data_IF_983770206427
#
_entry.id   IF_983770206427
#
_cell.length_a   1.000
_cell.length_b   1.000
_cell.length_c   1.000
_cell.angle_alpha   90.00
_cell.angle_beta   90.00
_cell.angle_gamma   90.00
#
_symmetry.space_group_name_H-M   'P 1'
#
loop_
_entity.id
_entity.type
_entity.pdbx_description
1 polymer ?
#
# COMPACT_ATOMS: atom_id res chain seq x y z
N UNK A 1 33.09 53.58 -4.99
CA UNK A 1 31.59 54.75 -4.60
C UNK A 1 30.98 53.59 -4.15
N UNK A 2 30.27 53.19 -2.69
CA UNK A 2 29.45 52.73 -2.04
C UNK A 2 28.50 51.43 -2.39
N UNK A 3 27.72 50.63 -1.48
CA UNK A 3 27.95 50.35 -0.32
C UNK A 3 27.52 49.11 -0.41
N UNK A 4 27.96 48.22 0.62
CA UNK A 4 27.63 47.16 1.67
C UNK A 4 26.21 46.88 1.76
N UNK A 5 24.93 45.54 1.70
CA UNK A 5 24.61 45.19 2.95
C UNK A 5 24.35 43.56 3.01
N UNK A 6 24.95 43.09 4.26
CA UNK A 6 25.16 41.91 5.01
C UNK A 6 23.58 41.88 5.56
N UNK A 7 22.93 40.84 5.61
CA UNK A 7 21.96 40.43 6.81
C UNK A 7 22.48 40.03 8.04
N UNK A 8 23.03 40.20 8.62
CA UNK A 8 23.23 39.67 9.89
C UNK A 8 22.35 39.30 10.79
N UNK A 9 21.88 37.81 10.52
CA UNK A 9 20.99 37.55 11.20
C UNK A 9 21.75 37.02 13.17
N UNK A 10 21.08 38.47 13.77
CA UNK A 10 21.54 37.90 15.30
C UNK A 10 20.80 36.87 16.47
N UNK A 11 21.20 36.34 17.13
CA UNK A 11 20.73 35.06 17.83
C UNK A 11 20.22 36.52 19.03
N UNK A 12 18.44 36.41 19.85
CA UNK A 12 18.47 36.62 20.84
C UNK A 12 17.81 35.77 21.58
N UNK A 13 18.28 35.50 22.97
CA UNK A 13 17.30 35.00 23.80
C UNK A 13 15.99 35.68 24.32
N UNK A 14 15.38 34.95 24.02
CA UNK A 14 13.61 35.10 24.45
C UNK A 14 12.70 34.90 23.43
N UNK A 15 12.33 33.75 22.88
CA UNK A 15 10.83 33.25 22.44
C UNK A 15 9.90 33.86 21.03
N UNK A 16 9.95 33.26 20.08
CA UNK A 16 9.49 33.06 18.89
C UNK A 16 9.48 34.06 18.13
N UNK A 17 9.88 33.83 16.76
CA UNK A 17 8.84 33.75 15.79
C UNK A 17 9.37 32.93 14.74
N UNK A 18 8.51 32.11 14.06
CA UNK A 18 9.13 30.94 12.98
C UNK A 18 9.01 31.73 11.42
N UNK A 19 9.85 31.13 10.43
CA UNK A 19 9.93 31.63 9.10
C UNK A 19 10.16 30.33 8.35
N UNK A 20 9.20 29.65 7.82
CA UNK A 20 9.52 28.42 6.79
C UNK A 20 9.62 28.72 5.52
N UNK A 21 10.11 27.80 5.03
CA UNK A 21 10.23 27.33 3.47
C UNK A 21 11.26 27.85 3.06
N UNK A 22 12.31 26.84 2.75
CA UNK A 22 12.84 26.78 1.14
C UNK A 22 12.71 25.64 1.37
N UNK A 23 11.94 24.39 0.74
CA UNK A 23 11.90 23.46 0.25
C UNK A 23 12.70 22.90 -1.02
N UNK A 24 14.01 22.17 -0.40
CA UNK A 24 15.05 22.59 -1.81
C UNK A 24 14.09 21.06 -2.59
N UNK A 25 14.34 21.45 -4.13
CA UNK A 25 13.59 20.76 -5.56
C UNK A 25 14.02 19.41 -4.91
N UNK A 26 13.00 18.51 -4.99
CA UNK A 26 13.46 16.71 -5.17
C UNK A 26 13.77 17.05 -6.23
N UNK A 27 15.25 16.76 -6.64
CA UNK A 27 15.37 15.47 -7.83
C UNK A 27 14.87 14.13 -8.17
N UNK A 28 13.76 14.61 -9.32
CA UNK A 28 13.01 12.98 -8.97
C UNK A 28 14.03 12.25 -9.75
N UNK A 29 14.55 11.34 -9.22
CA UNK A 29 15.58 10.41 -9.78
C UNK A 29 14.49 9.29 -10.28
N UNK A 30 14.23 9.52 -11.89
CA UNK A 30 13.98 8.12 -12.24
C UNK A 30 14.38 6.89 -12.35
N UNK A 31 13.82 5.82 -11.41
CA UNK A 31 14.74 4.74 -10.80
C UNK A 31 13.85 3.99 -12.07
N UNK A 32 14.60 3.87 -13.51
CA UNK A 32 14.53 3.02 -14.90
C UNK A 32 15.01 1.50 -14.21
N UNK A 33 13.60 1.09 -14.11
CA UNK A 33 14.07 -0.27 -13.81
C UNK A 33 14.25 -1.13 -15.54
N UNK A 34 15.71 -1.70 -15.63
CA UNK A 34 15.42 -2.67 -16.74
C UNK A 34 14.73 -3.54 -17.01
N UNK A 35 14.03 -3.57 -18.23
CA UNK A 35 13.06 -4.24 -18.41
C UNK A 35 12.81 -5.49 -18.91
N UNK A 36 14.22 -6.26 -18.35
CA UNK A 36 14.76 -7.64 -18.71
C UNK A 36 15.60 -8.44 -18.16
N UNK A 37 14.69 -8.13 -16.40
CA UNK A 37 15.18 -8.88 -15.28
C UNK A 37 14.51 -10.32 -15.39
N UNK A 38 15.16 -11.40 -16.06
CA UNK A 38 15.07 -12.92 -15.72
C UNK A 38 14.74 -12.77 -14.81
N UNK A 39 13.76 -13.27 -13.89
CA UNK A 39 14.21 -13.73 -12.26
C UNK A 39 14.27 -15.07 -12.37
N UNK A 40 15.78 -15.62 -11.84
CA UNK A 40 16.36 -16.87 -11.58
C UNK A 40 15.79 -17.17 -10.11
N UNK A 41 14.92 -18.30 -10.33
CA UNK A 41 14.54 -19.16 -9.06
C UNK A 41 15.70 -19.69 -8.22
N UNK A 42 15.02 -19.35 -7.06
CA UNK A 42 16.47 -20.21 -6.33
C UNK A 42 17.12 -19.62 -4.78
N UNK A 43 17.25 -18.33 -4.92
CA UNK A 43 17.06 -17.54 -3.67
C UNK A 43 15.53 -17.54 -2.66
N UNK A 44 15.93 -17.89 -1.67
CA UNK A 44 14.95 -17.53 -0.50
C UNK A 44 14.69 -15.75 -0.60
N UNK A 45 13.79 -16.01 -1.43
CA UNK A 45 13.17 -14.47 -1.77
C UNK A 45 11.59 -14.36 -1.05
N UNK A 46 11.74 -14.75 0.27
CA UNK A 46 10.46 -14.96 0.78
C UNK A 46 9.98 -13.47 1.13
N UNK A 47 10.95 -12.65 1.46
CA UNK A 47 10.66 -11.02 1.62
C UNK A 47 9.72 -10.36 0.49
N UNK A 48 10.32 -10.74 -0.96
CA UNK A 48 10.08 -9.86 -1.86
C UNK A 48 8.79 -10.47 -2.25
N UNK A 49 8.49 -11.82 -2.29
CA UNK A 49 7.58 -12.64 -3.31
C UNK A 49 6.41 -12.25 -2.37
N UNK A 50 6.10 -12.03 -1.32
CA UNK A 50 5.01 -11.51 -0.61
C UNK A 50 4.44 -10.57 -1.38
N UNK A 51 4.90 -9.84 -2.33
CA UNK A 51 4.60 -8.33 -2.87
C UNK A 51 4.33 -8.26 -4.27
N UNK A 52 5.37 -9.38 -4.49
CA UNK A 52 5.37 -9.51 -6.29
C UNK A 52 3.80 -9.59 -6.92
N UNK A 53 3.84 -9.71 -8.53
CA UNK A 53 2.83 -10.05 -8.91
C UNK A 53 1.91 -11.38 -9.06
N UNK A 54 0.59 -11.70 -9.50
CA UNK A 54 0.23 -13.25 -9.24
C UNK A 54 0.55 -13.83 -10.70
N UNK A 55 0.86 -12.82 -11.67
CA UNK A 55 1.58 -14.02 -13.10
C UNK A 55 2.90 -14.21 -12.48
N UNK A 56 4.08 -13.16 -12.36
CA UNK A 56 5.56 -13.50 -11.89
C UNK A 56 5.09 -14.26 -10.42
N UNK A 57 4.45 -15.22 -9.66
CA UNK A 57 4.68 -16.01 -9.04
C UNK A 57 3.97 -17.36 -9.49
N UNK A 58 3.66 -17.49 -10.75
CA UNK A 58 2.66 -18.72 -11.52
C UNK A 58 3.72 -19.04 -12.67
N UNK A 59 4.25 -18.11 -12.82
CA UNK A 59 5.76 -18.20 -13.66
C UNK A 59 6.65 -20.02 -13.99
N UNK A 60 6.29 -20.28 -15.02
CA UNK A 60 7.53 -21.62 -14.88
C UNK A 60 8.53 -21.21 -15.72
N UNK A 61 9.55 -21.82 -15.80
CA UNK A 61 10.88 -21.90 -16.11
C UNK A 61 10.79 -21.96 -17.65
N UNK A 62 9.95 -22.89 -18.19
CA UNK A 62 9.64 -22.71 -19.76
C UNK A 62 9.01 -21.51 -20.48
N UNK A 63 8.02 -20.71 -19.57
CA UNK A 63 7.86 -19.64 -20.19
C UNK A 63 7.87 -18.52 -19.09
N UNK A 64 8.84 -17.91 -19.30
CA UNK A 64 8.89 -16.45 -18.10
C UNK A 64 8.18 -15.52 -18.78
N UNK A 65 6.79 -15.32 -17.78
CA UNK A 65 6.40 -14.13 -18.27
C UNK A 65 7.22 -13.00 -18.22
N UNK A 66 7.26 -11.80 -19.32
CA UNK A 66 7.67 -10.55 -19.29
C UNK A 66 6.98 -9.73 -18.18
N UNK A 67 8.40 -8.49 -17.59
CA UNK A 67 7.78 -8.06 -16.69
C UNK A 67 6.66 -6.46 -17.22
N UNK A 68 5.43 -6.37 -17.05
CA UNK A 68 4.95 -5.93 -17.17
C UNK A 68 4.46 -4.80 -16.31
N UNK A 69 4.00 -3.25 -16.84
CA UNK A 69 3.75 -2.54 -15.77
C UNK A 69 2.50 -2.72 -14.84
N UNK A 70 1.81 -3.70 -14.77
CA UNK A 70 0.53 -4.06 -14.23
C UNK A 70 1.19 -4.55 -12.99
N UNK A 71 2.60 -5.51 -12.96
CA UNK A 71 3.14 -6.04 -11.81
C UNK A 71 3.19 -4.92 -10.94
N UNK A 72 3.78 -4.07 -11.68
CA UNK A 72 4.49 -2.83 -10.34
C UNK A 72 3.24 -2.52 -9.99
N UNK A 73 2.05 -2.21 -10.61
CA UNK A 73 0.23 -1.71 -9.94
C UNK A 73 0.25 -2.73 -9.39
N UNK A 74 -0.02 -3.96 -9.00
CA UNK A 74 -0.35 -5.16 -8.69
C UNK A 74 0.41 -5.12 -7.24
N UNK A 75 2.14 -5.16 -7.31
CA UNK A 75 2.90 -5.18 -6.10
C UNK A 75 2.46 -3.92 -4.86
N UNK A 76 2.44 -2.91 -5.85
CA UNK A 76 2.30 -1.89 -5.24
C UNK A 76 0.68 -1.87 -4.17
N UNK A 77 -0.16 -2.22 -4.61
CA UNK A 77 -1.11 -2.77 -4.00
C UNK A 77 -1.53 -3.62 -2.63
N UNK A 78 -0.80 -5.00 -2.90
CA UNK A 78 -0.24 -5.37 -1.76
C UNK A 78 0.69 -4.95 -0.93
N UNK A 79 1.32 -3.64 -1.08
CA UNK A 79 2.48 -3.37 -0.29
C UNK A 79 1.11 -2.35 0.87
N UNK A 80 0.18 -1.28 -0.07
CA UNK A 80 -0.70 -0.36 0.87
C UNK A 80 -1.68 -1.79 1.63
N UNK A 81 -2.02 -2.72 1.20
CA UNK A 81 -2.38 -3.49 2.42
C UNK A 81 -1.79 -4.33 2.99
N UNK A 82 -0.92 -4.69 2.95
CA UNK A 82 -0.12 -4.96 4.27
C UNK A 82 0.34 -3.99 5.31
N UNK A 83 0.63 -2.78 4.45
CA UNK A 83 0.48 -1.53 5.74
C UNK A 83 -0.59 -1.19 6.57
N UNK A 84 -2.14 -1.62 5.60
CA UNK A 84 -3.57 -1.22 6.42
C UNK A 84 -3.56 -1.92 7.56
N UNK A 85 -3.23 -3.13 7.24
CA UNK A 85 -3.08 -4.30 7.79
C UNK A 85 -2.36 -4.58 8.62
N UNK A 86 -1.24 -4.45 9.22
CA UNK A 86 0.06 -4.22 9.53
C UNK A 86 -0.43 -2.80 10.64
N UNK A 87 -0.63 -1.43 10.26
CA UNK A 87 -0.90 -0.68 10.86
C UNK A 87 -2.35 -1.00 12.01
N UNK A 88 -3.51 -1.73 11.36
CA UNK A 88 -4.75 -2.00 12.16
C UNK A 88 -4.23 -3.12 13.63
N UNK A 89 -3.86 -4.02 12.94
CA UNK A 89 -3.18 -4.52 14.18
C UNK A 89 -2.34 -3.96 14.92
N UNK A 90 -1.21 -3.28 15.09
CA UNK A 90 -0.45 -2.25 15.72
C UNK A 90 -1.50 -1.71 16.57
N UNK A 91 -2.39 -0.87 16.10
CA UNK A 91 -3.16 -0.37 16.67
C UNK A 91 -4.11 -1.00 17.90
N UNK A 92 -4.46 -1.96 17.39
CA UNK A 92 -5.58 -2.81 17.83
C UNK A 92 -4.65 -3.45 19.20
N UNK A 93 -3.65 -4.00 19.21
CA UNK A 93 -2.37 -4.62 20.54
C UNK A 93 -2.09 -3.49 21.08
N UNK A 94 -2.38 -2.16 21.12
CA UNK A 94 -2.02 -1.22 22.18
C UNK A 94 -1.96 -1.59 23.47
N UNK A 95 -1.72 -1.38 24.56
CA UNK A 95 -1.63 -1.63 26.11
C UNK A 95 -2.62 -0.69 26.38
N UNK A 96 -3.03 0.03 26.02
CA UNK A 96 -4.52 1.40 26.41
C UNK A 96 -5.43 0.76 25.48
N UNK A 97 -5.31 -0.19 24.52
CA UNK A 97 -6.55 -0.33 23.64
C UNK A 97 -7.70 -1.63 24.81
N UNK A 98 -8.72 -1.85 24.59
CA UNK A 98 -10.20 -2.29 25.62
C UNK A 98 -9.85 -3.93 25.52
N UNK A 99 -9.53 -4.39 26.27
CA UNK A 99 -9.68 -6.26 26.13
C UNK A 99 -10.77 -6.72 25.11
N UNK A 100 -11.71 -6.11 24.84
CA UNK A 100 -12.84 -6.63 23.89
C UNK A 100 -12.39 -6.19 22.71
N UNK A 101 -11.19 -5.16 22.40
CA UNK A 101 -10.52 -4.63 20.89
C UNK A 101 -9.77 -5.71 20.61
N UNK A 102 -8.87 -5.76 21.82
CA UNK A 102 -7.88 -7.21 21.88
C UNK A 102 -8.77 -8.42 20.99
N UNK A 103 -9.40 -8.87 22.04
CA UNK A 103 -10.15 -10.17 21.55
C UNK A 103 -10.66 -10.39 20.20
N UNK A 104 -11.30 -8.73 19.30
CA UNK A 104 -11.44 -8.92 18.10
C UNK A 104 -9.79 -8.29 17.00
N UNK A 105 -9.31 -8.39 17.15
CA UNK A 105 -7.59 -8.14 16.81
C UNK A 105 -7.38 -9.45 16.06
N UNK A 106 -7.63 -10.77 16.99
CA UNK A 106 -7.28 -12.02 16.69
C UNK A 106 -7.62 -12.98 15.29
N UNK A 107 -8.93 -12.02 14.81
CA UNK A 107 -10.03 -12.07 13.52
C UNK A 107 -8.77 -11.31 12.25
N UNK A 108 -8.51 -10.40 12.51
CA UNK A 108 -7.39 -9.51 12.14
C UNK A 108 -5.83 -10.08 11.80
N UNK A 109 -5.56 -10.95 13.25
CA UNK A 109 -4.25 -11.67 13.20
C UNK A 109 -4.47 -12.79 12.07
N UNK A 110 -5.60 -13.93 12.04
CA UNK A 110 -5.92 -14.92 11.16
C UNK A 110 -6.13 -14.41 9.87
N UNK A 111 -6.11 -13.19 9.62
CA UNK A 111 -6.39 -12.73 7.88
C UNK A 111 -4.79 -12.02 7.95
N UNK A 112 -4.19 -11.69 8.01
CA UNK A 112 -3.17 -10.73 8.05
C UNK A 112 -2.43 -12.30 7.82
N UNK A 113 -2.46 -13.38 8.51
CA UNK A 113 -1.38 -14.61 8.59
C UNK A 113 -1.51 -15.02 7.51
N UNK A 114 -2.75 -15.22 7.11
CA UNK A 114 -3.06 -16.43 6.00
C UNK A 114 -2.87 -15.18 4.69
N UNK A 115 -3.08 -14.54 4.81
CA UNK A 115 -2.28 -13.22 3.32
C UNK A 115 -0.72 -13.20 3.68
N UNK A 116 -0.12 -12.73 4.36
CA UNK A 116 1.37 -12.69 4.33
C UNK A 116 2.21 -13.39 4.66
N UNK A 117 2.00 -14.37 5.57
CA UNK A 117 3.06 -15.58 5.62
C UNK A 117 2.86 -16.46 5.14
N UNK A 118 2.35 -16.58 4.12
CA UNK A 118 2.80 -18.09 3.16
C UNK A 118 4.19 -17.91 2.75
N UNK A 119 4.76 -18.96 2.68
CA UNK A 119 6.46 -19.29 2.74
C UNK A 119 6.61 -20.03 0.96
N UNK A 120 5.63 -20.32 0.45
CA UNK A 120 5.38 -20.80 -1.22
C UNK A 120 4.86 -20.02 -1.93
N UNK A 121 5.81 -20.05 -3.11
CA UNK A 121 5.20 -18.99 -4.44
C UNK A 121 3.91 -19.26 -4.91
N UNK A 122 3.59 -20.79 -4.31
CA UNK A 122 2.52 -21.20 -4.69
C UNK A 122 0.92 -20.87 -3.94
N UNK A 123 1.49 -20.32 -2.27
CA UNK A 123 0.45 -20.42 -1.61
C UNK A 123 0.21 -18.83 -2.02
N UNK A 124 0.93 -17.83 -1.97
CA UNK A 124 1.20 -16.41 -2.29
C UNK A 124 0.77 -16.27 -3.46
N UNK A 125 0.47 -17.03 -4.01
CA UNK A 125 -0.35 -16.98 -5.87
C UNK A 125 -1.76 -17.07 -5.18
N UNK A 126 -1.83 -18.56 -4.44
CA UNK A 126 -3.22 -18.94 -4.39
C UNK A 126 -3.87 -18.05 -3.39
N UNK A 127 -3.63 -17.31 -2.59
CA UNK A 127 -4.14 -16.05 -1.69
C UNK A 127 -4.51 -14.64 -2.59
N UNK A 128 -3.82 -14.31 -3.95
CA UNK A 128 -4.03 -13.40 -4.95
C UNK A 128 -4.79 -14.17 -5.54
N UNK A 129 -5.20 -15.44 -6.02
CA UNK A 129 -6.21 -15.79 -6.26
C UNK A 129 -7.47 -15.69 -5.77
N UNK A 130 -9.08 -14.96 -6.45
CA UNK A 130 -10.46 -15.32 -5.75
C UNK A 130 -10.96 -13.95 -4.80
N UNK A 131 -11.20 -13.13 -5.58
CA UNK A 131 -11.79 -12.15 -4.39
C UNK A 131 -11.35 -11.08 -3.75
N UNK A 132 -9.87 -11.69 -3.83
CA UNK A 132 -8.61 -10.61 -3.25
C UNK A 132 -8.83 -10.59 -1.81
N UNK A 133 -9.38 -12.09 -0.91
CA UNK A 133 -9.91 -11.66 0.25
C UNK A 133 -9.15 -10.90 1.61
N UNK A 134 -7.60 -10.72 1.25
CA UNK A 134 -6.24 -10.10 2.07
C UNK A 134 -7.31 -8.27 1.87
N UNK A 135 -8.43 -8.06 1.40
CA UNK A 135 -8.48 -6.31 0.95
C UNK A 135 -9.67 -6.48 1.42
N UNK A 136 -10.63 -7.64 1.22
CA UNK A 136 -12.14 -7.70 1.93
C UNK A 136 -12.19 -8.10 3.38
N UNK A 137 -11.80 -6.88 3.68
CA UNK A 137 -12.06 -6.85 5.46
C UNK A 137 -13.31 -7.34 5.76
N UNK A 138 -14.00 -7.49 5.03
CA UNK A 138 -15.67 -7.74 4.48
C UNK A 138 -16.78 -9.18 4.94
N UNK A 139 -16.08 -10.09 5.40
CA UNK A 139 -16.44 -11.16 5.65
C UNK A 139 -16.73 -11.37 7.43
N UNK A 140 -15.39 -11.01 8.12
CA UNK A 140 -15.27 -11.56 9.40
C UNK A 140 -15.85 -9.90 9.91
N UNK A 141 -16.84 -10.27 10.96
CA UNK A 141 -17.08 -9.10 11.49
C UNK A 141 -16.94 -8.52 12.62
N UNK A 142 -15.87 -8.96 13.32
CA UNK A 142 -14.52 -8.73 14.12
C UNK A 142 -13.83 -7.84 13.71
N UNK A 143 -12.95 -8.48 12.30
CA UNK A 143 -12.38 -7.47 11.75
C UNK A 143 -12.82 -6.18 11.09
N UNK A 144 -14.10 -5.79 11.00
CA UNK A 144 -14.91 -4.92 10.36
C UNK A 144 -15.32 -3.89 11.42
N UNK A 145 -15.31 -4.28 12.50
CA UNK A 145 -15.42 -3.41 13.97
C UNK A 145 -14.21 -3.15 14.07
N UNK A 146 -12.64 -3.83 13.84
CA UNK A 146 -11.29 -3.22 14.18
C UNK A 146 -11.13 -1.84 13.08
N UNK A 147 -11.70 -2.61 11.58
CA UNK A 147 -11.89 -1.36 10.59
C UNK A 147 -12.12 0.09 10.82
N UNK A 148 -13.63 0.15 11.45
CA UNK A 148 -14.43 1.01 11.43
C UNK A 148 -13.98 1.63 12.78
N UNK A 149 -13.26 1.14 13.14
CA UNK A 149 -12.57 2.03 14.95
C UNK A 149 -11.29 2.59 14.39
N UNK A 150 -10.77 2.12 13.42
CA UNK A 150 -8.98 2.58 13.24
C UNK A 150 -8.39 3.17 12.02
N UNK A 151 -9.58 2.86 10.91
CA UNK A 151 -9.54 3.30 9.51
C UNK A 151 -10.58 4.45 9.50
N UNK A 152 -9.74 5.46 8.18
CA UNK A 152 -10.74 6.17 8.04
C UNK A 152 -11.43 5.81 6.74
N UNK A 153 -12.93 6.03 6.76
CA UNK A 153 -13.80 5.94 5.47
C UNK A 153 -12.81 6.14 3.85
N UNK A 154 -12.07 7.01 4.04
CA UNK A 154 -11.36 7.12 2.93
C UNK A 154 -10.71 6.28 2.43
N UNK A 155 -9.13 5.56 3.75
CA UNK A 155 -9.24 4.65 3.66
C UNK A 155 -9.64 3.20 3.44
N UNK A 156 -10.83 2.90 3.55
CA UNK A 156 -11.72 1.64 3.49
C UNK A 156 -12.16 1.87 1.55
N UNK A 157 -12.67 3.10 1.74
CA UNK A 157 -13.27 3.16 0.11
C UNK A 157 -11.62 2.92 -0.98
N UNK A 158 -10.81 3.74 -0.59
CA UNK A 158 -9.40 3.26 -1.32
C UNK A 158 -9.13 1.98 -1.68
N UNK A 159 -8.90 1.24 -0.30
CA UNK A 159 -8.99 -0.25 -0.44
C UNK A 159 -9.92 -1.16 -1.21
N UNK A 160 -11.02 -0.29 -1.46
CA UNK A 160 -12.29 -1.46 -2.17
C UNK A 160 -12.19 -1.15 -3.72
N UNK A 161 -11.49 0.13 -4.14
CA UNK A 161 -11.46 0.60 -5.27
C UNK A 161 -10.08 0.09 -6.08
N UNK A 162 -9.05 -0.21 -4.84
CA UNK A 162 -7.98 -1.18 -5.76
C UNK A 162 -8.35 -2.32 -5.45
N UNK A 163 -9.07 -3.18 -4.87
CA UNK A 163 -8.92 -4.57 -5.00
C UNK A 163 -10.18 -4.83 -6.16
N UNK A 164 -10.99 -3.88 -6.65
CA UNK A 164 -12.31 -4.04 -7.87
C UNK A 164 -10.99 -3.91 -8.76
N UNK A 165 -10.54 -2.99 -8.85
CA UNK A 165 -9.02 -3.00 -10.00
C UNK A 165 -8.63 -4.21 -10.68
N UNK A 166 -8.15 -4.80 -9.42
CA UNK A 166 -7.08 -6.17 -9.72
C UNK A 166 -7.93 -6.96 -9.91
N UNK A 167 -9.46 -7.17 -8.76
CA UNK A 167 -9.93 -8.31 -9.51
C UNK A 167 -10.64 -8.41 -10.78
N UNK A 168 -10.84 -6.92 -11.62
CA UNK A 168 -11.71 -6.52 -13.10
C UNK A 168 -10.68 -7.11 -14.11
N UNK A 169 -9.24 -6.60 -13.51
CA UNK A 169 -8.18 -6.85 -14.38
C UNK A 169 -7.78 -8.75 -14.60
N UNK A 170 -8.11 -9.34 -13.70
CA UNK A 170 -7.71 -11.00 -13.90
C UNK A 170 -9.68 -11.61 -14.09
N UNK A 171 -10.33 -10.70 -14.42
CA UNK A 171 -11.83 -11.07 -14.44
C UNK A 171 -12.11 -12.23 -15.86
N UNK A 172 -12.16 -13.43 -15.56
CA UNK A 172 -12.02 -14.61 -16.69
C UNK A 172 -12.69 -14.45 -17.75
N UNK A 173 -13.54 -13.58 -17.82
CA UNK A 173 -14.33 -13.69 -19.47
C UNK A 173 -14.13 -12.18 -19.94
N UNK A 174 -13.50 -10.55 -18.91
CA UNK A 174 -14.04 -9.63 -19.32
C UNK A 174 -12.65 -9.34 -18.53
N UNK A 175 -11.46 -9.40 -18.94
CA UNK A 175 -10.58 -8.31 -18.10
C UNK A 175 -10.70 -6.95 -19.01
N UNK A 176 -10.60 -6.02 -17.77
CA UNK A 176 -10.67 -4.68 -17.69
C UNK A 176 -8.81 -4.06 -17.32
N UNK A 177 -8.29 -3.71 -18.78
CA UNK A 177 -7.23 -3.19 -18.75
C UNK A 177 -6.85 -2.43 -17.52
N UNK A 178 -5.70 -2.89 -16.32
CA UNK A 178 -4.86 -2.11 -15.19
C UNK A 178 -4.14 -1.56 -15.43
N UNK A 179 -4.42 -0.32 -15.47
CA UNK A 179 -3.16 0.93 -15.93
C UNK A 179 -3.26 2.08 -14.50
N UNK A 180 -1.94 2.46 -14.94
CA UNK A 180 -1.34 3.95 -13.58
C UNK A 180 -2.77 4.99 -13.86
N UNK A 181 -3.49 5.08 -15.13
CA UNK A 181 -4.34 6.03 -14.50
C UNK A 181 -5.91 5.64 -13.82
N UNK A 182 -6.12 4.55 -14.02
CA UNK A 182 -7.03 4.19 -13.53
C UNK A 182 -6.67 3.38 -11.68
N UNK A 183 -5.19 3.52 -11.43
CA UNK A 183 -5.33 3.83 -10.14
C UNK A 183 -5.18 4.97 -9.68
N UNK A 184 -4.96 5.74 -10.15
CA UNK A 184 -4.22 7.68 -9.89
C UNK A 184 -5.65 8.19 -9.67
N UNK A 185 -6.46 7.89 -10.74
CA UNK A 185 -8.25 8.33 -10.97
C UNK A 185 -8.38 7.82 -9.06
N UNK A 186 -8.35 6.69 -8.71
CA UNK A 186 -9.31 5.75 -7.43
C UNK A 186 -8.28 6.53 -6.45
N UNK A 187 -6.83 6.87 -6.36
CA UNK A 187 -5.91 7.66 -5.32
C UNK A 187 -6.40 9.01 -5.35
N UNK A 188 -6.78 9.71 -6.59
CA UNK A 188 -7.20 11.22 -6.26
C UNK A 188 -8.47 11.04 -5.65
N UNK A 189 -9.64 10.15 -5.98
CA UNK A 189 -10.75 10.34 -5.41
C UNK A 189 -10.73 10.17 -3.85
N UNK A 190 -9.93 9.04 -3.30
CA UNK A 190 -9.77 9.17 -1.83
C UNK A 190 -8.96 10.17 -1.40
N UNK A 191 -8.14 10.86 -2.16
CA UNK A 191 -7.74 12.48 -1.41
C UNK A 191 -8.29 13.29 -1.19
N UNK A 192 -9.27 13.36 -2.46
CA UNK A 192 -10.79 14.59 -2.04
C UNK A 192 -11.18 14.07 -1.22
N UNK A 193 -11.28 12.98 -0.92
CA UNK A 193 -12.72 12.59 0.38
C UNK A 193 -12.11 13.19 1.99
N UNK A 194 -10.35 13.22 1.59
CA UNK A 194 -9.84 13.54 3.11
C UNK A 194 -9.69 14.85 2.99
N UNK A 195 -10.50 15.62 1.81
CA UNK A 195 -10.20 17.41 1.65
C UNK A 195 -11.40 17.60 2.64
N UNK A 196 -11.29 18.65 3.74
CA UNK A 196 -12.84 19.10 4.59
C UNK A 196 -13.57 20.34 3.38
N UNK A 197 -14.70 19.77 3.78
CA UNK A 197 -15.61 20.50 3.01
C UNK A 197 -15.35 22.14 3.43
N UNK A 198 -14.90 22.67 2.66
CA UNK A 198 -14.41 24.41 3.00
C UNK A 198 -16.22 25.16 2.66
N UNK A 199 -16.47 24.86 4.16
CA UNK A 199 -17.56 25.77 4.47
C UNK A 199 -17.44 26.94 4.98
#
# INVERSE_FOLDING_TARGET
>A
MKSTADPQNRVNDRGRFKLLSITESTTRTRTIFESEVRMKRGAVMAGTAQFMARAILLQSDAEPDVHEAIHDLESFIWVLSYCAMHNLQLRASEKTTPEEVQAESKALQTLFSQTFSQTTLKGIAAERHGLCQGFLFTTDKDAQKIVKRFMSQALVDLIKDVSQLIYDAYHPFCPVPFDHGSLLAVTDKAIVSLEPLVA
#
